data_IF_319987130208
#
_entry.id   IF_319987130208
#
_cell.length_a   1.000
_cell.length_b   1.000
_cell.length_c   1.000
_cell.angle_alpha   90.00
_cell.angle_beta   90.00
_cell.angle_gamma   90.00
#
_symmetry.space_group_name_H-M   'P 1'
#
loop_
_entity.id
_entity.type
_entity.pdbx_description
1 polymer ?
#
# COMPACT_ATOMS: atom_id res chain seq x y z
N UNK A 1 -1.61 4.75 2.85
CA UNK A 1 -1.46 4.28 2.16
C UNK A 1 -1.52 4.19 0.70
N UNK A 2 -0.25 3.80 -0.09
CA UNK A 2 -0.28 4.25 -2.13
C UNK A 2 -0.84 2.81 -2.73
N UNK A 3 -1.65 2.61 -3.65
CA UNK A 3 -1.56 1.74 -4.19
C UNK A 3 -1.32 1.81 -5.41
N UNK A 4 -0.83 0.94 -6.69
CA UNK A 4 -0.83 0.93 -7.94
C UNK A 4 -2.33 0.38 -8.41
N UNK A 5 -3.12 0.84 -9.16
CA UNK A 5 -4.37 0.04 -10.13
C UNK A 5 -3.81 0.32 -11.05
N UNK A 6 -3.63 -1.50 -12.15
CA UNK A 6 -3.42 -1.70 -13.13
C UNK A 6 -4.84 -2.07 -13.71
N UNK A 7 -5.08 -1.52 -15.18
CA UNK A 7 -6.58 -1.71 -14.79
C UNK A 7 -6.93 -0.61 -16.65
N UNK A 8 -7.23 -1.42 -17.77
CA UNK A 8 -7.11 -0.86 -18.87
C UNK A 8 -8.76 -0.17 -19.03
N UNK A 9 -9.58 -1.05 -18.60
CA UNK A 9 -11.18 -0.39 -18.49
C UNK A 9 -11.40 0.65 -17.64
N UNK A 10 -11.89 2.05 -18.77
CA UNK A 10 -11.80 2.98 -18.61
C UNK A 10 -12.93 3.43 -16.77
N UNK A 11 -13.96 2.48 -17.37
CA UNK A 11 -15.23 2.87 -16.23
C UNK A 11 -14.79 2.30 -15.34
N UNK A 12 -14.44 0.51 -14.87
CA UNK A 12 -13.83 0.07 -14.17
C UNK A 12 -12.88 0.68 -13.25
N UNK A 13 -11.82 1.23 -14.03
CA UNK A 13 -10.41 1.63 -13.17
C UNK A 13 -10.85 2.57 -12.58
N UNK A 14 -11.47 4.12 -13.10
CA UNK A 14 -12.11 5.35 -12.74
C UNK A 14 -12.86 4.64 -11.61
N UNK A 15 -13.81 4.04 -11.58
CA UNK A 15 -14.81 3.59 -10.63
C UNK A 15 -13.99 3.35 -9.23
N UNK A 16 -13.00 2.07 -9.29
CA UNK A 16 -11.98 1.47 -8.51
C UNK A 16 -11.25 2.93 -7.85
N UNK A 17 -10.53 3.50 -8.58
CA UNK A 17 -9.61 4.63 -8.08
C UNK A 17 -10.10 5.33 -7.19
N UNK A 18 -12.02 5.95 -7.59
CA UNK A 18 -11.99 6.70 -6.74
C UNK A 18 -12.94 6.03 -5.34
N UNK A 19 -13.47 4.86 -5.61
CA UNK A 19 -13.74 4.17 -4.48
C UNK A 19 -12.89 4.07 -3.48
N UNK A 20 -11.46 3.50 -4.03
CA UNK A 20 -10.27 3.12 -3.23
C UNK A 20 -9.78 4.42 -2.30
N UNK A 21 -9.74 5.88 -3.44
CA UNK A 21 -9.63 7.06 -2.69
C UNK A 21 -10.08 7.68 -1.66
N UNK A 22 -12.20 7.13 -1.44
CA UNK A 22 -12.70 7.44 -0.84
C UNK A 22 -12.87 6.46 0.45
N UNK A 23 -12.03 5.60 0.32
CA UNK A 23 -11.46 4.51 1.38
C UNK A 23 -9.98 4.83 1.84
N UNK A 24 -9.28 6.19 1.62
CA UNK A 24 -8.53 6.49 2.32
C UNK A 24 -6.86 6.33 1.55
N UNK A 25 -6.97 5.54 0.20
CA UNK A 25 -5.61 5.50 -0.70
C UNK A 25 -5.63 6.91 -1.45
N UNK A 26 -4.09 6.55 -1.56
CA UNK A 26 -3.58 7.24 -2.52
C UNK A 26 -3.66 6.35 -4.15
N UNK A 27 -3.99 6.55 -5.28
CA UNK A 27 -3.77 5.27 -6.15
C UNK A 27 -3.42 6.11 -7.33
N UNK A 28 -2.58 5.23 -7.83
CA UNK A 28 -1.96 5.63 -8.96
C UNK A 28 -2.75 4.68 -10.08
N UNK A 29 -3.46 5.39 -10.97
CA UNK A 29 -3.73 4.28 -12.05
C UNK A 29 -2.97 4.28 -13.29
N UNK A 30 -2.96 3.02 -13.58
CA UNK A 30 -2.04 2.90 -14.91
C UNK A 30 -2.84 1.63 -16.08
N UNK A 31 -2.80 1.91 -17.21
CA UNK A 31 -3.66 1.02 -18.23
C UNK A 31 -3.09 0.13 -19.09
N UNK A 32 -1.81 0.05 -19.03
CA UNK A 32 -1.36 -1.20 -19.79
C UNK A 32 0.23 -1.68 -18.36
N UNK A 33 0.19 -2.58 -19.12
CA UNK A 33 1.51 -3.27 -18.58
C UNK A 33 2.84 -2.48 -18.85
N UNK A 34 3.39 -2.02 -19.36
CA UNK A 34 4.90 -1.36 -19.35
C UNK A 34 4.42 -0.34 -18.54
N UNK A 35 3.49 0.78 -18.58
CA UNK A 35 3.34 1.56 -17.87
C UNK A 35 3.35 1.36 -16.10
N UNK A 36 2.79 0.26 -16.15
CA UNK A 36 2.71 -0.97 -14.73
C UNK A 36 4.20 -0.96 -14.31
N UNK A 37 5.16 -1.70 -15.12
CA UNK A 37 6.12 -1.91 -14.75
C UNK A 37 7.08 -0.71 -14.57
N UNK A 38 7.27 0.36 -15.18
CA UNK A 38 7.62 1.48 -14.89
C UNK A 38 7.07 2.10 -13.40
N UNK A 39 5.95 1.99 -13.14
CA UNK A 39 5.37 2.32 -11.84
C UNK A 39 6.04 1.32 -11.03
N UNK A 40 6.24 0.36 -11.11
CA UNK A 40 6.83 -0.55 -10.40
C UNK A 40 7.86 -0.18 -10.05
N UNK A 41 8.73 -0.19 -10.97
CA UNK A 41 10.14 -0.42 -10.62
C UNK A 41 10.45 1.20 -9.63
N UNK A 42 9.62 2.16 -9.71
CA UNK A 42 10.09 3.15 -8.70
C UNK A 42 9.47 3.43 -7.48
N UNK A 43 8.62 1.54 -7.40
CA UNK A 43 8.22 1.99 -5.81
C UNK A 43 7.44 2.61 -5.24
N UNK A 44 7.57 2.15 -3.64
CA UNK A 44 6.60 2.82 -2.78
C UNK A 44 5.15 2.56 -2.76
N UNK A 45 4.60 1.43 -3.42
CA UNK A 45 3.84 0.66 -3.37
C UNK A 45 2.89 -0.30 -2.32
N UNK A 46 2.17 0.10 -1.42
CA UNK A 46 2.11 -1.02 -0.28
C UNK A 46 1.43 -2.18 -1.07
N UNK A 47 0.17 -1.92 -2.26
CA UNK A 47 0.03 -2.74 -2.71
C UNK A 47 -0.22 -2.28 -4.28
N UNK A 48 -0.69 -3.46 -4.92
CA UNK A 48 -0.84 -3.80 -6.11
C UNK A 48 -2.12 -4.41 -6.64
N UNK A 49 -3.09 -3.54 -7.57
CA UNK A 49 -4.27 -4.19 -8.28
C UNK A 49 -4.21 -4.28 -9.28
N UNK A 50 -4.18 -5.25 -9.82
CA UNK A 50 -3.37 -6.21 -11.38
C UNK A 50 -4.59 -7.49 -12.14
N UNK A 51 -5.15 -6.46 -13.13
CA UNK A 51 -5.60 -6.90 -14.07
C UNK A 51 -4.61 -7.61 -15.41
N UNK A 52 -5.12 -9.16 -15.42
CA UNK A 52 -4.06 -9.71 -16.27
C UNK A 52 -4.98 -9.72 -17.78
N UNK A 53 -5.94 -8.91 -17.86
CA UNK A 53 -6.04 -8.97 -19.45
C UNK A 53 -5.98 -7.37 -20.02
N UNK A 54 -4.59 -7.01 -20.01
CA UNK A 54 -4.35 -5.76 -20.34
C UNK A 54 -3.79 -5.77 -21.68
N UNK A 55 -3.98 -4.73 -22.37
CA UNK A 55 -3.03 -4.52 -23.82
C UNK A 55 -1.87 -4.55 -23.88
N UNK A 56 -1.27 -5.04 -24.95
CA UNK A 56 -0.01 -5.05 -25.52
C UNK A 56 0.90 -5.64 -24.37
N UNK A 57 0.55 -5.88 -23.47
CA UNK A 57 1.62 -6.72 -22.34
C UNK A 57 0.36 -7.48 -21.30
N UNK A 58 0.52 -8.50 -21.09
CA UNK A 58 -0.53 -9.33 -20.19
C UNK A 58 0.11 -8.90 -18.86
N UNK A 59 -0.65 -9.18 -18.04
CA UNK A 59 -0.23 -8.68 -16.41
C UNK A 59 0.08 -9.75 -15.75
N UNK A 60 0.39 -11.62 -16.40
CA UNK A 60 0.64 -12.18 -15.86
C UNK A 60 2.67 -12.09 -16.06
N UNK A 61 2.54 -11.03 -17.16
CA UNK A 61 4.32 -10.55 -17.79
C UNK A 61 4.79 -9.79 -17.27
N UNK A 62 3.97 -9.28 -16.52
CA UNK A 62 3.60 -7.51 -15.36
C UNK A 62 4.78 -8.39 -14.19
N UNK A 63 3.42 -9.12 -13.66
CA UNK A 63 4.14 -10.03 -12.62
C UNK A 63 5.31 -10.45 -12.77
N UNK A 64 6.03 -11.51 -13.13
CA UNK A 64 6.64 -12.42 -13.94
C UNK A 64 7.79 -11.41 -13.47
N UNK A 65 7.75 -10.68 -13.91
CA UNK A 65 9.46 -9.16 -14.05
C UNK A 65 8.92 -8.55 -13.02
N UNK A 66 8.74 -7.99 -12.24
CA UNK A 66 8.10 -7.63 -10.69
C UNK A 66 8.90 -8.66 -9.74
N UNK A 67 8.65 -9.99 -9.62
CA UNK A 67 9.11 -11.10 -8.92
C UNK A 67 10.34 -11.33 -9.30
N UNK A 68 10.95 -11.29 -10.49
CA UNK A 68 12.51 -11.59 -11.54
C UNK A 68 13.26 -10.61 -10.74
N UNK A 69 12.76 -8.94 -10.68
CA UNK A 69 13.76 -8.24 -9.85
C UNK A 69 13.14 -8.11 -8.65
N UNK A 70 13.33 -8.95 -7.54
CA UNK A 70 12.82 -9.30 -6.28
C UNK A 70 11.94 -8.26 -5.68
N UNK A 71 10.70 -7.69 -6.39
CA UNK A 71 9.95 -7.11 -5.47
C UNK A 71 9.09 -7.96 -5.34
N UNK A 72 8.91 -7.39 -3.66
CA UNK A 72 7.84 -8.33 -3.13
C UNK A 72 6.60 -7.66 -2.38
N UNK A 73 6.34 -6.59 -3.41
CA UNK A 73 5.14 -5.48 -3.10
C UNK A 73 3.95 -6.87 -3.23
N UNK A 74 3.00 -6.83 -2.35
CA UNK A 74 1.63 -6.99 -2.62
C UNK A 74 0.89 -6.64 -3.72
N UNK A 75 0.58 -7.98 -4.52
CA UNK A 75 -0.18 -7.86 -5.56
C UNK A 75 -1.25 -8.96 -5.37
N UNK A 76 -2.41 -8.27 -5.66
CA UNK A 76 -4.19 -8.96 -5.47
C UNK A 76 -4.52 -8.96 -7.40
N UNK A 77 -4.46 -9.98 -7.70
CA UNK A 77 -4.59 -10.10 -9.31
C UNK A 77 -6.66 -9.73 -9.24
N UNK A 78 -7.00 -9.03 -10.11
CA UNK A 78 -8.39 -8.84 -10.43
C UNK A 78 -8.40 -8.96 -11.93
N UNK A 79 -9.34 -10.16 -12.09
CA UNK A 79 -9.32 -10.97 -13.38
C UNK A 79 -10.96 -11.67 -14.26
N UNK A 80 -11.17 -11.43 -15.18
CA UNK A 80 -12.48 -11.94 -15.34
C UNK A 80 -12.56 -13.58 -15.79
N UNK A 81 -10.90 -13.90 -15.69
CA UNK A 81 -10.06 -15.46 -16.28
C UNK A 81 -10.76 -15.85 -14.57
N UNK A 82 -11.94 -17.21 -15.02
CA UNK A 82 -12.36 -17.85 -13.73
C UNK A 82 -11.69 -19.34 -13.74
N UNK A 83 -11.11 -19.79 -14.82
CA UNK A 83 -10.43 -20.85 -15.30
C UNK A 83 -9.36 -21.25 -14.02
N UNK A 84 -9.41 -22.45 -13.26
CA UNK A 84 -9.00 -23.43 -12.06
C UNK A 84 -7.39 -22.97 -12.89
N UNK A 85 -6.80 -23.48 -13.87
CA UNK A 85 -5.32 -23.03 -14.32
C UNK A 85 -4.91 -21.51 -14.12
N UNK A 86 -5.59 -20.78 -14.71
CA UNK A 86 -5.45 -19.06 -15.03
C UNK A 86 -4.94 -18.67 -13.51
N UNK A 87 -5.94 -19.16 -12.24
CA UNK A 87 -5.50 -19.08 -10.87
C UNK A 87 -4.00 -19.72 -10.39
N UNK A 88 -4.32 -20.81 -10.67
CA UNK A 88 -3.03 -21.54 -10.43
C UNK A 88 -1.79 -21.29 -10.70
N UNK A 89 -1.71 -20.70 -12.16
CA UNK A 89 -0.40 -19.74 -12.65
C UNK A 89 -0.35 -19.02 -12.20
N UNK A 90 -1.55 -17.79 -12.32
CA UNK A 90 -1.21 -16.39 -11.69
C UNK A 90 -0.64 -16.51 -9.75
N UNK A 91 -0.96 -17.68 -9.04
CA UNK A 91 -0.33 -17.33 -7.68
C UNK A 91 0.86 -18.34 -7.57
N UNK A 92 1.61 -19.09 -8.41
CA UNK A 92 2.34 -19.74 -8.84
C UNK A 92 3.44 -18.66 -9.09
N UNK A 93 3.07 -17.64 -10.30
CA UNK A 93 3.91 -16.59 -10.49
C UNK A 93 4.28 -15.48 -9.42
N UNK A 94 3.76 -15.63 -8.09
CA UNK A 94 4.15 -15.01 -7.04
C UNK A 94 2.61 -13.99 -6.56
N UNK A 95 1.35 -14.20 -7.39
CA UNK A 95 0.28 -13.40 -6.77
C UNK A 95 0.11 -13.65 -5.50
N UNK A 96 -0.36 -12.91 -4.74
CA UNK A 96 -0.61 -12.77 -2.97
C UNK A 96 -2.18 -13.35 -2.59
N UNK A 97 -2.56 -12.31 -3.83
CA UNK A 97 -4.18 -13.01 -3.84
C UNK A 97 -4.62 -12.67 -5.14
N UNK A 98 -6.32 -13.20 -5.32
CA UNK A 98 -6.95 -13.49 -6.55
C UNK A 98 -8.57 -13.24 -6.68
N UNK A 99 -8.45 -12.19 -7.18
CA UNK A 99 -10.23 -11.97 -6.94
C UNK A 99 -11.43 -12.16 -8.51
N UNK A 100 -11.92 -12.50 -8.61
CA UNK A 100 -12.57 -12.72 -9.99
C UNK A 100 -13.73 -11.70 -9.90
N UNK A 101 -13.33 -10.78 -11.27
CA UNK A 101 -14.84 -10.29 -11.44
C UNK A 101 -15.84 -11.02 -12.12
N UNK A 102 -17.45 -10.13 -11.42
CA UNK A 102 -17.28 -8.98 -10.63
C UNK A 102 -17.35 -9.14 -9.40
N UNK A 103 -16.97 -8.25 -8.78
CA UNK A 103 -16.91 -8.14 -6.96
C UNK A 103 -17.11 -7.56 -6.14
N UNK A 104 -17.82 -7.36 -4.81
CA UNK A 104 -17.53 -6.72 -3.94
C UNK A 104 -16.98 -5.48 -3.48
N UNK A 105 -16.96 -4.31 -3.73
CA UNK A 105 -15.47 -3.24 -3.09
C UNK A 105 -15.10 -3.39 -1.64
N UNK A 106 -16.03 -3.76 -0.41
CA UNK A 106 -15.78 -4.92 0.65
C UNK A 106 -14.69 -5.88 0.59
N UNK A 107 -15.17 -6.75 -0.37
CA UNK A 107 -14.31 -8.12 -0.20
C UNK A 107 -13.10 -7.91 -0.92
N UNK A 108 -12.68 -7.00 -1.77
CA UNK A 108 -11.56 -6.46 -2.26
C UNK A 108 -10.71 -5.67 -1.48
N UNK A 109 -11.01 -4.69 -0.63
CA UNK A 109 -10.73 -4.32 0.68
C UNK A 109 -10.32 -5.01 1.39
N UNK A 110 -10.69 -6.25 2.09
CA UNK A 110 -10.50 -6.71 2.95
C UNK A 110 -9.41 -8.15 2.67
N UNK A 111 -9.29 -8.53 1.36
CA UNK A 111 -8.20 -9.17 0.65
C UNK A 111 -6.50 -8.49 0.36
N UNK A 112 -6.77 -6.68 0.29
CA UNK A 112 -6.06 -5.82 0.07
C UNK A 112 -4.93 -6.28 1.36
N UNK A 113 -5.67 -5.90 2.94
CA UNK A 113 -5.46 -6.16 3.99
C UNK A 113 -5.11 -7.31 4.44
N UNK A 114 -5.50 -8.47 4.23
CA UNK A 114 -5.23 -9.74 4.06
C UNK A 114 -3.57 -9.63 3.57
N UNK A 115 -3.38 -9.24 2.30
CA UNK A 115 -2.19 -9.39 1.90
C UNK A 115 -1.26 -8.57 2.32
N UNK A 116 -1.22 -7.19 2.57
CA UNK A 116 0.06 -6.30 3.36
C UNK A 116 0.38 -7.08 4.82
N UNK A 117 -1.13 -7.46 5.23
CA UNK A 117 -0.68 -7.79 6.95
C UNK A 117 0.51 -9.25 6.21
N UNK A 118 0.11 -9.96 5.54
CA UNK A 118 1.00 -11.42 5.67
C UNK A 118 2.46 -10.99 5.31
N UNK A 119 2.23 -9.78 4.43
CA UNK A 119 3.59 -9.19 4.19
C UNK A 119 4.69 -8.77 5.65
N UNK A 120 3.91 -8.26 6.49
CA UNK A 120 4.41 -7.12 7.42
C UNK A 120 4.84 -8.40 8.47
N UNK A 121 4.67 -9.77 8.25
CA UNK A 121 4.65 -10.49 8.98
C UNK A 121 3.52 -10.65 10.71
N UNK A 122 2.75 -10.32 10.14
CA UNK A 122 1.77 -9.97 11.45
C UNK A 122 0.84 -11.24 11.47
N UNK A 123 0.49 -12.00 12.49
CA UNK A 123 -0.69 -12.94 12.89
C UNK A 123 -1.99 -12.17 12.72
N UNK A 124 -1.97 -11.10 12.84
CA UNK A 124 -3.49 -10.25 13.93
C UNK A 124 -3.07 -8.60 12.55
N UNK A 125 -4.03 -8.31 12.67
CA UNK A 125 -4.12 -6.74 11.94
C UNK A 125 -3.27 -5.39 12.80
N UNK A 126 -2.64 -6.14 13.65
CA UNK A 126 -2.06 -5.31 14.27
C UNK A 126 -0.44 -5.55 14.09
N UNK A 127 0.42 -4.25 13.40
CA UNK A 127 1.76 -4.18 13.00
C UNK A 127 2.07 -2.93 14.06
N UNK A 128 3.33 -3.11 14.75
CA UNK A 128 4.47 -2.41 15.00
C UNK A 128 4.87 -3.24 16.87
N UNK A 129 5.11 -2.52 18.00
CA UNK A 129 5.29 -3.17 18.82
C UNK A 129 4.23 -2.92 19.90
N UNK A 130 4.73 -3.78 21.29
CA UNK A 130 3.49 -3.42 22.44
C UNK A 130 2.66 -2.18 22.92
N UNK A 131 4.36 -0.90 22.75
CA UNK A 131 3.80 0.01 23.26
C UNK A 131 3.20 1.00 22.10
N UNK A 132 3.38 0.51 20.87
CA UNK A 132 2.80 1.55 19.18
C UNK A 132 2.76 0.54 18.34
N UNK A 133 1.00 0.01 18.49
CA UNK A 133 0.35 -0.79 17.26
C UNK A 133 -0.26 0.06 16.49
N UNK A 134 -0.36 -0.42 15.40
CA UNK A 134 -1.24 0.13 14.07
C UNK A 134 -1.93 -1.10 14.22
N UNK A 135 -3.30 -0.87 13.93
CA UNK A 135 -4.49 -1.74 13.56
C UNK A 135 -4.89 -1.15 12.38
N UNK A 136 -4.67 -2.50 11.22
CA UNK A 136 -4.94 -2.34 9.49
C UNK A 136 -5.99 -2.31 9.52
N UNK A 137 -6.89 -2.58 10.19
CA UNK A 137 -8.68 -2.89 9.62
C UNK A 137 -8.85 -2.24 10.58
N UNK A 138 -9.43 -1.06 11.57
CA UNK A 138 -9.59 0.12 12.01
C UNK A 138 -9.20 1.19 11.66
N UNK A 139 -7.70 0.94 11.40
CA UNK A 139 -7.11 2.29 10.73
C UNK A 139 -6.80 3.21 11.97
N UNK A 140 -6.53 2.38 13.17
CA UNK A 140 -6.69 2.92 14.37
C UNK A 140 -5.16 2.57 15.09
N UNK A 141 -4.32 3.61 15.61
CA UNK A 141 -3.29 3.69 16.52
C UNK A 141 -3.77 3.12 17.83
N UNK A 142 -2.72 1.96 18.42
CA UNK A 142 -2.94 2.26 20.02
C UNK A 142 -1.61 2.54 20.40
N UNK A 143 -1.66 3.32 21.63
CA UNK A 143 -0.78 3.21 22.50
C UNK A 143 -1.35 3.21 23.91
N UNK A 144 -0.09 2.30 24.38
CA UNK A 144 -0.33 1.66 25.84
C UNK A 144 -1.82 1.25 26.09
N UNK A 145 -2.29 0.90 25.08
CA UNK A 145 -4.04 -0.13 24.79
C UNK A 145 -4.98 1.30 24.60
N UNK A 146 -4.42 2.39 24.82
CA UNK A 146 -5.51 3.63 24.47
C UNK A 146 -5.69 3.54 22.76
N UNK A 147 -6.79 3.50 22.21
CA UNK A 147 -6.67 3.52 20.97
C UNK A 147 -7.39 5.52 20.11
N UNK A 148 -6.22 5.65 19.18
CA UNK A 148 -6.75 7.21 18.56
C UNK A 148 -7.15 6.80 17.26
N UNK A 149 -7.62 7.58 16.83
CA UNK A 149 -7.90 7.09 15.23
C UNK A 149 -7.07 8.26 14.32
N UNK A 150 -6.78 8.27 13.08
CA UNK A 150 -5.44 8.73 12.46
C UNK A 150 -6.72 8.71 11.09
N UNK A 151 -6.13 10.17 10.71
CA UNK A 151 -6.14 10.21 9.25
C UNK A 151 -5.67 9.28 7.96
N UNK A 152 -6.64 9.23 7.34
CA UNK A 152 -5.75 8.36 5.89
C UNK A 152 -4.46 8.82 5.80
N UNK A 153 -3.86 9.96 6.12
CA UNK A 153 -2.24 10.56 5.56
C UNK A 153 -1.24 10.58 7.10
N UNK A 154 -2.17 10.13 7.78
CA UNK A 154 -1.29 10.12 9.43
C UNK A 154 -0.92 8.54 9.43
N UNK A 155 -2.06 7.48 9.01
CA UNK A 155 -2.02 6.17 9.04
C UNK A 155 -0.51 5.56 8.02
N UNK A 156 -1.08 6.39 6.82
CA UNK A 156 -0.13 5.99 5.72
C UNK A 156 1.32 6.30 5.84
N UNK A 157 1.64 7.56 7.11
CA UNK A 157 2.82 7.65 7.78
C UNK A 157 3.29 7.04 8.55
N UNK A 158 2.72 6.70 9.81
CA UNK A 158 2.60 5.10 10.96
C UNK A 158 2.79 3.86 9.88
N UNK A 159 2.31 3.72 9.13
CA UNK A 159 2.30 2.31 8.51
C UNK A 159 3.97 2.02 8.03
N UNK A 160 4.40 3.02 7.08
CA UNK A 160 5.41 3.46 6.45
C UNK A 160 6.63 3.12 6.86
N UNK A 161 6.56 3.95 8.33
CA UNK A 161 7.39 3.62 9.77
C UNK A 161 7.27 2.26 9.97
N UNK A 162 6.29 1.88 10.44
CA UNK A 162 6.13 0.41 11.21
C UNK A 162 6.50 -0.77 10.32
N UNK A 163 6.74 -0.51 9.18
CA UNK A 163 7.03 -2.02 7.98
C UNK A 163 8.02 -2.31 8.62
N UNK A 164 9.14 -1.48 8.72
CA UNK A 164 10.89 -1.90 9.22
C UNK A 164 11.13 -1.26 10.33
N UNK A 165 10.58 -1.43 11.66
CA UNK A 165 10.75 -0.91 12.96
C UNK A 165 12.28 -0.44 13.21
N UNK A 166 12.76 0.70 13.88
CA UNK A 166 13.83 1.19 13.65
C UNK A 166 14.80 1.77 12.14
N UNK A 167 13.87 1.26 11.31
CA UNK A 167 14.31 1.59 10.07
C UNK A 167 14.47 3.32 9.63
N UNK A 168 15.46 4.51 9.27
CA UNK A 168 14.97 5.28 9.08
C UNK A 168 14.25 5.68 7.31
N UNK A 169 13.54 6.47 7.63
CA UNK A 169 13.04 6.66 5.76
C UNK A 169 13.31 8.51 5.87
N UNK A 170 13.40 8.71 5.00
CA UNK A 170 14.05 10.26 4.31
C UNK A 170 12.35 10.64 3.74
N UNK A 171 12.74 11.83 3.61
CA UNK A 171 11.75 12.91 3.33
C UNK A 171 10.87 12.37 2.01
N UNK A 172 11.52 12.21 1.46
CA UNK A 172 11.55 11.42 -0.37
C UNK A 172 10.88 9.90 -0.04
N UNK A 173 11.48 9.17 0.98
CA UNK A 173 11.13 7.82 1.00
C UNK A 173 9.40 8.17 1.42
N UNK A 174 9.25 8.86 2.42
CA UNK A 174 7.87 9.16 3.48
C UNK A 174 6.86 9.89 2.75
N UNK A 175 7.25 10.90 1.31
CA UNK A 175 6.18 11.21 0.51
C UNK A 175 5.75 10.20 -0.66
N UNK A 176 6.82 9.13 -1.13
CA UNK A 176 6.40 8.48 -2.25
C UNK A 176 5.37 7.43 -1.52
N UNK A 177 5.25 7.34 -0.12
CA UNK A 177 4.40 6.24 0.07
C UNK A 177 3.37 6.82 0.88
N UNK A 178 3.17 8.10 1.29
CA UNK A 178 2.11 8.85 2.20
C UNK A 178 0.80 9.48 0.43
N UNK A 179 1.64 9.74 -0.60
CA UNK A 179 1.00 10.76 -1.32
C UNK A 179 0.97 10.06 -3.20
N UNK A 180 0.07 10.07 -4.31
CA UNK A 180 0.01 9.68 -5.05
C UNK A 180 0.64 10.28 -6.28
N UNK A 181 0.95 9.86 -7.38
CA UNK A 181 0.86 11.05 -8.62
C UNK A 181 -0.09 11.94 -9.05
N UNK A 182 0.67 13.37 -9.22
CA UNK A 182 0.07 14.54 -9.00
C UNK A 182 -0.89 14.93 -8.06
N UNK A 183 -1.21 14.93 -7.21
CA UNK A 183 -1.09 15.46 -5.77
C UNK A 183 0.06 16.03 -5.39
N UNK A 184 -0.67 17.22 -5.28
CA UNK A 184 0.62 18.58 -4.71
C UNK A 184 1.19 18.35 -3.77
N UNK A 185 2.48 18.29 -3.48
CA UNK A 185 3.03 17.70 -1.85
C UNK A 185 3.86 19.32 -1.54
N UNK A 186 3.12 19.95 -0.51
CA UNK A 186 3.90 20.96 0.14
C UNK A 186 5.44 20.69 0.84
N UNK A 187 6.78 21.80 0.69
CA UNK A 187 7.99 21.08 1.02
C UNK A 187 7.80 20.65 2.39
N UNK A 188 6.62 20.92 3.25
CA UNK A 188 6.70 20.75 4.53
C UNK A 188 6.07 19.82 5.12
N UNK A 189 4.96 19.29 4.20
CA UNK A 189 4.17 18.03 4.11
C UNK A 189 4.58 17.10 5.02
N UNK A 190 5.14 16.71 5.10
CA UNK A 190 5.95 15.52 6.19
C UNK A 190 5.87 15.90 7.04
N UNK A 191 6.77 17.23 7.75
CA UNK A 191 6.80 17.47 8.74
C UNK A 191 5.27 18.08 9.87
N UNK A 192 4.62 18.92 9.02
CA UNK A 192 3.25 18.93 9.30
C UNK A 192 2.70 17.60 10.04
N UNK A 193 2.44 16.54 9.01
CA UNK A 193 2.20 15.10 9.56
C UNK A 193 2.58 14.34 11.24
N UNK A 194 4.31 14.72 10.99
CA UNK A 194 5.07 14.28 12.28
C UNK A 194 5.23 15.46 13.08
N UNK A 195 4.48 16.24 13.02
CA UNK A 195 4.04 16.98 14.34
C UNK A 195 2.82 16.73 14.70
N UNK A 196 1.48 16.50 13.93
CA UNK A 196 0.53 16.26 14.30
C UNK A 196 0.31 15.05 15.23
N UNK A 197 1.33 13.80 14.38
CA UNK A 197 1.39 12.31 15.20
C UNK A 197 2.17 12.56 16.91
N UNK A 198 3.25 13.89 16.88
CA UNK A 198 3.99 14.11 18.00
C UNK A 198 2.80 14.26 19.00
N UNK A 199 1.94 14.86 18.37
CA UNK A 199 1.09 15.60 19.55
C UNK A 199 0.17 14.42 19.82
N UNK A 200 -0.24 13.46 19.04
CA UNK A 200 -1.34 12.62 19.33
C UNK A 200 -0.44 11.33 20.07
N UNK A 201 0.62 11.01 19.60
CA UNK A 201 1.39 9.91 20.47
C UNK A 201 2.70 10.17 21.33
N UNK A 202 3.04 11.58 21.67
CA UNK A 202 3.91 12.15 22.00
C UNK A 202 5.39 11.92 21.52
N UNK A 203 6.30 13.08 21.56
CA UNK A 203 7.08 13.38 21.08
C UNK A 203 8.09 12.02 20.55
N UNK A 204 8.49 11.34 22.00
CA UNK A 204 9.31 10.40 21.44
C UNK A 204 8.84 8.87 20.20
N UNK A 205 7.10 9.16 20.51
CA UNK A 205 7.00 7.74 19.37
C UNK A 205 7.66 7.88 17.50
N UNK A 206 7.91 9.54 17.44
CA UNK A 206 8.43 9.23 15.64
C UNK A 206 10.16 10.29 16.49
N UNK A 207 10.80 9.98 16.09
CA UNK A 207 12.56 10.57 16.33
C UNK A 207 13.10 11.07 15.08
N UNK A 208 13.63 12.25 15.23
CA UNK A 208 14.19 12.51 14.25
C UNK A 208 15.78 11.86 14.15
N UNK A 209 16.41 12.22 13.19
CA UNK A 209 17.72 11.70 13.05
C UNK A 209 18.36 12.17 11.61
N UNK A 210 18.82 13.54 12.62
CA UNK A 210 19.28 14.64 11.18
C UNK A 210 20.67 14.27 10.47
N UNK A 211 19.90 15.26 9.09
CA UNK A 211 20.39 14.58 7.78
C UNK A 211 19.90 13.15 7.06
N UNK A 212 19.58 12.90 8.17
CA UNK A 212 18.80 11.18 7.14
C UNK A 212 17.38 11.07 7.37
N UNK A 213 16.45 11.64 8.01
CA UNK A 213 15.07 11.55 7.78
C UNK A 213 14.75 11.21 9.45
N UNK A 214 13.44 9.86 9.65
CA UNK A 214 12.87 9.71 10.75
C UNK A 214 12.15 8.14 11.10
N UNK A 215 12.40 7.86 11.97
CA UNK A 215 12.02 6.72 12.60
C UNK A 215 11.30 6.12 13.60
N UNK A 216 10.46 5.53 13.72
CA UNK A 216 9.67 5.16 14.89
C UNK A 216 10.83 4.16 16.08
N UNK A 217 10.80 4.36 16.87
CA UNK A 217 11.94 3.23 18.39
C UNK A 217 11.15 1.76 17.68
N UNK A 218 12.00 1.30 17.95
CA UNK A 218 11.80 -0.55 17.77
C UNK A 218 11.43 -0.88 19.34
#
# INVERSE_FOLDING_TARGET
>A
MRTLLVEDDEMIGRSLAQALEGAGWSVDWVRDGALAQSALADGGYTCVLLDLGLPRQDGTEVLRRARERGDVTPVVVLTARDGLEDRIQGLDLGADDYLLKPFEFRELLARMRAVIRRRDGAAHSLVGSAALQLDLTTREVLRNGVREPLTAREFALLHALLERPGAILSREQLENRIYGWGEEVTSNAVDVLIHGMRRKLGPEAIRNVRGLGWRVAA
#
